data_IF_439590855762
#
_entry.id   IF_439590855762
#
_cell.length_a   1.000
_cell.length_b   1.000
_cell.length_c   1.000
_cell.angle_alpha   90.00
_cell.angle_beta   90.00
_cell.angle_gamma   90.00
#
_symmetry.space_group_name_H-M   'P 1'
#
loop_
_entity.id
_entity.type
_entity.pdbx_description
1 polymer ?
#
# COMPACT_ATOMS: atom_id res chain seq x y z
N UNK A 1 43.73 6.40 -20.06
CA UNK A 1 42.98 6.07 -20.40
C UNK A 1 41.36 6.25 -20.68
N UNK A 2 40.66 6.47 -21.32
CA UNK A 2 38.59 6.58 -21.74
C UNK A 2 38.06 6.64 -20.18
N UNK A 3 37.92 7.58 -19.63
CA UNK A 3 36.16 8.25 -19.95
C UNK A 3 35.52 7.56 -19.36
N UNK A 4 34.57 8.11 -18.53
CA UNK A 4 33.38 8.71 -18.18
C UNK A 4 32.43 7.64 -18.97
N UNK A 5 31.28 6.00 -18.57
CA UNK A 5 30.08 6.20 -19.21
C UNK A 5 28.84 6.18 -18.57
N UNK A 6 28.18 7.11 -18.56
CA UNK A 6 26.86 7.75 -18.19
C UNK A 6 26.03 6.62 -18.44
N UNK A 7 25.38 5.83 -17.56
CA UNK A 7 24.07 5.32 -17.10
C UNK A 7 22.99 6.10 -17.49
N UNK A 8 22.51 6.70 -18.38
CA UNK A 8 21.34 7.59 -17.94
C UNK A 8 19.93 6.58 -18.22
N UNK A 9 19.45 6.70 -17.01
CA UNK A 9 18.86 5.76 -16.40
C UNK A 9 17.07 6.45 -17.13
N UNK A 10 16.33 6.54 -18.20
CA UNK A 10 15.13 7.01 -19.18
C UNK A 10 13.85 6.80 -18.76
N UNK A 11 13.30 7.78 -17.67
CA UNK A 11 11.81 7.60 -17.36
C UNK A 11 11.10 7.19 -16.85
N UNK A 12 10.54 7.85 -15.85
CA UNK A 12 9.32 7.60 -15.29
C UNK A 12 9.14 8.67 -14.95
N UNK A 13 8.00 9.18 -16.67
CA UNK A 13 6.94 10.61 -16.25
C UNK A 13 5.74 9.31 -15.49
N UNK A 14 5.78 9.76 -14.41
CA UNK A 14 4.02 9.19 -13.60
C UNK A 14 3.42 10.97 -14.08
N UNK A 15 2.34 10.44 -15.00
CA UNK A 15 1.35 11.44 -15.59
C UNK A 15 0.57 12.14 -13.89
N UNK A 16 0.47 13.01 -13.31
CA UNK A 16 -0.82 12.94 -12.57
C UNK A 16 -2.27 13.32 -13.24
N UNK A 17 -2.29 11.99 -13.15
CA UNK A 17 -3.76 11.63 -13.46
C UNK A 17 -4.23 12.72 -12.35
N UNK A 18 -5.33 12.81 -12.36
CA UNK A 18 -6.32 13.63 -11.34
C UNK A 18 -7.08 12.15 -10.48
N UNK A 19 -6.24 12.66 -9.37
CA UNK A 19 -6.38 11.69 -8.25
C UNK A 19 -8.01 12.09 -7.33
N UNK A 20 -9.09 11.61 -7.38
CA UNK A 20 -10.18 12.16 -6.62
C UNK A 20 -9.99 12.40 -5.35
N UNK A 21 -9.63 12.92 -4.39
CA UNK A 21 -9.73 13.09 -2.59
C UNK A 21 -9.15 12.17 -2.20
N UNK A 22 -8.03 11.55 -1.93
CA UNK A 22 -7.57 10.56 -1.68
C UNK A 22 -7.78 9.57 -0.31
N UNK A 23 -8.84 9.00 -0.68
CA UNK A 23 -9.25 7.66 0.53
C UNK A 23 -7.63 6.98 0.49
N UNK A 24 -6.92 6.66 1.60
CA UNK A 24 -5.29 6.70 1.83
C UNK A 24 -5.40 5.37 1.46
N UNK A 25 -3.72 5.00 0.67
CA UNK A 25 -2.88 3.86 0.47
C UNK A 25 -2.02 3.64 1.41
N UNK A 26 -1.58 2.28 2.31
CA UNK A 26 -0.98 2.27 3.62
C UNK A 26 -0.54 0.96 3.18
N UNK A 27 0.79 0.52 3.24
CA UNK A 27 1.49 -0.68 2.97
C UNK A 27 2.57 -0.76 3.87
N UNK A 28 2.80 -1.45 5.04
CA UNK A 28 4.23 -2.37 5.37
C UNK A 28 4.28 -3.17 5.48
N UNK A 29 5.82 -3.50 6.21
CA UNK A 29 6.06 -5.04 6.39
C UNK A 29 6.48 -5.17 7.69
N UNK A 30 5.74 -6.26 8.14
CA UNK A 30 6.51 -6.72 9.81
C UNK A 30 7.36 -7.21 9.80
N UNK A 31 7.92 -7.03 11.29
CA UNK A 31 9.23 -8.03 10.99
C UNK A 31 9.18 -9.53 10.62
N UNK A 32 8.02 -10.09 11.00
CA UNK A 32 8.04 -11.65 10.49
C UNK A 32 8.07 -11.76 9.14
N UNK A 33 7.99 -10.87 8.22
CA UNK A 33 8.04 -10.67 6.54
C UNK A 33 6.79 -10.45 6.12
N UNK A 34 5.47 -10.60 7.14
CA UNK A 34 4.39 -10.36 6.63
C UNK A 34 4.26 -8.92 5.89
N UNK A 35 3.79 -8.53 4.87
CA UNK A 35 3.06 -7.52 4.55
C UNK A 35 1.82 -7.44 4.37
N UNK A 36 1.21 -5.85 4.53
CA UNK A 36 0.23 -5.47 4.12
C UNK A 36 -0.17 -4.12 4.02
N UNK A 37 -1.30 -4.25 2.86
CA UNK A 37 -1.60 -2.98 2.17
C UNK A 37 -3.16 -2.99 2.36
N UNK A 38 -3.50 -1.66 3.35
CA UNK A 38 -4.19 -0.68 3.04
C UNK A 38 -4.95 -0.19 1.62
N UNK A 39 -5.67 -0.47 1.06
CA UNK A 39 -6.37 0.39 -0.24
C UNK A 39 -7.80 0.97 0.07
N UNK A 40 -7.69 2.25 0.52
CA UNK A 40 -9.05 3.06 0.87
C UNK A 40 -8.83 3.84 -0.63
N UNK A 41 -10.78 3.62 -1.18
CA UNK A 41 -10.64 5.16 -2.46
C UNK A 41 -12.58 4.97 -1.83
N UNK A 42 -13.12 6.23 -2.61
CA UNK A 42 -14.42 6.68 -1.75
C UNK A 42 -15.62 5.27 -2.22
N UNK A 43 -15.27 4.47 -2.79
CA UNK A 43 -16.16 3.39 -3.01
C UNK A 43 -15.68 2.18 -2.44
N UNK A 44 -14.79 2.31 -1.30
CA UNK A 44 -14.46 1.48 -0.46
C UNK A 44 -13.10 1.12 -0.08
N UNK A 45 -12.71 0.79 1.56
CA UNK A 45 -11.47 0.56 1.99
C UNK A 45 -11.55 -1.09 1.68
N UNK A 46 -9.84 -1.67 1.57
CA UNK A 46 -9.79 -3.27 1.47
C UNK A 46 -8.12 -3.03 2.07
N UNK A 47 -8.46 -4.36 2.63
CA UNK A 47 -7.01 -4.25 3.48
C UNK A 47 -6.67 -5.40 3.21
N UNK A 48 -5.33 -6.10 2.61
CA UNK A 48 -4.98 -6.97 2.11
C UNK A 48 -3.92 -7.62 2.69
N UNK A 49 -3.48 -8.34 3.42
CA UNK A 49 -2.28 -8.73 3.77
C UNK A 49 -1.63 -10.43 2.92
N UNK A 50 -0.53 -10.57 2.99
CA UNK A 50 0.12 -11.35 2.56
C UNK A 50 1.65 -12.01 3.85
N UNK A 51 1.29 -13.40 3.90
CA UNK A 51 2.83 -14.06 4.05
C UNK A 51 3.52 -14.15 3.64
N UNK A 52 4.74 -14.40 4.28
CA UNK A 52 5.82 -14.36 3.57
C UNK A 52 5.77 -15.65 2.52
N UNK A 53 6.20 -15.75 1.97
CA UNK A 53 5.99 -17.11 0.26
C UNK A 53 4.67 -16.99 0.03
N UNK A 54 3.51 -16.39 1.35
CA UNK A 54 2.16 -16.80 0.64
C UNK A 54 1.79 -16.03 -0.56
N UNK A 55 0.23 -16.26 -0.60
CA UNK A 55 -0.84 -14.95 -1.51
C UNK A 55 -1.20 -14.23 -0.77
N UNK A 56 -1.34 -12.92 -1.41
CA UNK A 56 -2.14 -11.91 -0.87
C UNK A 56 -3.64 -11.84 -0.88
N UNK A 57 -3.99 -12.28 0.50
CA UNK A 57 -5.14 -12.63 1.02
C UNK A 57 -6.42 -11.22 1.37
N UNK A 58 -7.58 -10.99 1.54
CA UNK A 58 -8.27 -9.95 1.51
C UNK A 58 -8.78 -10.08 3.37
N UNK A 59 -8.17 -9.31 4.04
CA UNK A 59 -8.46 -9.98 5.22
C UNK A 59 -9.55 -8.92 6.02
N UNK A 60 -9.99 -7.75 5.39
CA UNK A 60 -11.08 -7.15 5.87
C UNK A 60 -11.24 -6.23 4.72
N UNK A 61 -12.56 -5.86 4.41
CA UNK A 61 -12.90 -5.07 3.77
C UNK A 61 -14.42 -3.99 4.56
N UNK A 62 -14.31 -2.69 3.99
CA UNK A 62 -15.23 -1.57 4.74
C UNK A 62 -15.65 -0.73 3.52
N UNK A 63 -16.70 0.27 4.49
CA UNK A 63 -16.69 1.12 3.73
C UNK A 63 -15.64 2.17 3.08
N UNK A 64 -15.59 3.06 2.21
CA UNK A 64 -14.69 4.25 1.92
C UNK A 64 -15.27 5.48 2.61
N UNK A 65 -13.67 5.95 2.60
CA UNK A 65 -13.53 7.11 3.64
C UNK A 65 -12.20 7.59 3.75
N UNK A 66 -12.10 8.56 4.38
CA UNK A 66 -10.92 8.61 4.90
C UNK A 66 -10.77 8.58 6.89
N UNK A 67 -11.44 8.80 7.19
CA UNK A 67 -12.07 8.37 8.16
C UNK A 67 -11.58 6.64 8.82
N UNK A 68 -12.11 5.77 8.04
CA UNK A 68 -12.44 4.40 7.79
C UNK A 68 -10.71 3.82 7.61
N UNK A 69 -10.09 4.67 6.88
CA UNK A 69 -8.65 4.21 6.34
C UNK A 69 -8.08 4.85 7.76
N UNK A 70 -8.18 5.86 8.25
CA UNK A 70 -7.74 6.63 9.79
C UNK A 70 -7.51 5.59 10.71
N UNK A 71 -8.65 4.81 10.79
CA UNK A 71 -9.19 4.01 11.94
C UNK A 71 -8.55 2.57 11.39
N UNK A 72 -8.33 1.76 10.25
CA UNK A 72 -7.51 1.10 9.91
C UNK A 72 -6.05 0.57 9.53
N UNK A 73 -5.76 1.98 9.54
CA UNK A 73 -4.05 2.72 9.56
C UNK A 73 -4.02 2.04 11.13
N UNK A 74 -4.31 2.76 11.81
CA UNK A 74 -3.87 2.80 12.93
C UNK A 74 -4.10 1.67 13.92
N UNK A 75 -5.58 0.77 13.54
CA UNK A 75 -5.58 -0.32 14.32
C UNK A 75 -4.27 -1.62 13.44
N UNK A 76 -3.98 -1.35 12.80
CA UNK A 76 -3.34 -2.41 12.04
C UNK A 76 -1.66 -2.20 12.20
N UNK A 77 -1.13 -0.83 12.09
CA UNK A 77 0.25 -0.38 12.96
C UNK A 77 0.25 -0.85 14.42
N UNK A 78 -0.86 -1.17 14.90
CA UNK A 78 -0.58 -1.95 16.44
C UNK A 78 -0.76 -3.24 16.64
N UNK A 79 -1.77 -3.61 15.73
CA UNK A 79 -2.31 -5.23 15.40
C UNK A 79 -2.18 -5.84 14.43
N UNK A 80 -1.21 -6.77 14.64
CA UNK A 80 -1.02 -7.52 13.19
C UNK A 80 -2.18 -8.45 13.02
N UNK A 81 -2.86 -8.54 11.07
CA UNK A 81 -4.12 -9.56 11.31
C UNK A 81 -3.55 -10.81 11.34
N UNK A 82 -4.60 -11.84 12.12
CA UNK A 82 -4.61 -12.55 12.45
C UNK A 82 -5.18 -13.64 10.61
N UNK A 83 -4.92 -14.09 10.26
CA UNK A 83 -5.60 -14.77 8.70
C UNK A 83 -4.47 -15.82 8.25
#
# INVERSE_FOLDING_TARGET
MIKTTAIIATALTLGLGATPAMAGDAAWTYSDGMKLKIKCRSGGCKVTAKKPGGSWVVVEEGKGGNENFQVLEAKYKKVKPAF
#
